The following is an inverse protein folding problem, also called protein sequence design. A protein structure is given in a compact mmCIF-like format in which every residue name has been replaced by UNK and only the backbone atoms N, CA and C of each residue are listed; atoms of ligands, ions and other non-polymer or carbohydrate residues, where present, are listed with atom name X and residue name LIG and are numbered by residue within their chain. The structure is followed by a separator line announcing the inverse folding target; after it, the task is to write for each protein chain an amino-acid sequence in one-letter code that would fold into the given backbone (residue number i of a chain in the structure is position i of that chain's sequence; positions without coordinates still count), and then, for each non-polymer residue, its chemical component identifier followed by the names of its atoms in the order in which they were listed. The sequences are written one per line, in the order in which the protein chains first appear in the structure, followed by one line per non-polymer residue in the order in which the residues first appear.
data_IF_057377920116
#
_entry.id   IF_057377920116
#
_cell.length_a   1.000
_cell.length_b   1.000
_cell.length_c   1.000
_cell.angle_alpha   90.00
_cell.angle_beta   90.00
_cell.angle_gamma   90.00
#
_symmetry.space_group_name_H-M   'P 1'
#
loop_
_entity.id
_entity.type
_entity.pdbx_description
1 polymer ?
#
# COMPACT_ATOMS: atom_id res chain seq x y z
N UNK A 1 -18.02 1.15 23.26
CA UNK A 1 -16.97 0.79 22.68
C UNK A 1 -16.27 2.49 22.58
N UNK A 2 -15.36 2.42 23.21
CA UNK A 2 -14.55 3.95 22.96
C UNK A 2 -14.29 4.22 21.46
N UNK A 3 -14.52 5.75 21.49
CA UNK A 3 -14.63 5.91 20.14
C UNK A 3 -13.38 6.42 19.70
N UNK A 4 -12.97 5.33 18.42
CA UNK A 4 -12.10 5.91 17.87
C UNK A 4 -10.78 7.09 17.84
N UNK A 5 -9.61 6.68 18.20
CA UNK A 5 -8.57 7.82 18.43
C UNK A 5 -8.89 8.58 17.12
N UNK A 6 -8.83 7.68 15.99
CA UNK A 6 -8.16 8.24 14.74
C UNK A 6 -10.06 8.20 13.68
N UNK A 7 -10.50 9.06 13.46
CA UNK A 7 -11.74 9.08 12.38
C UNK A 7 -11.33 10.35 11.04
N UNK A 8 -12.19 9.62 10.54
CA UNK A 8 -11.97 10.89 8.89
C UNK A 8 -12.08 12.24 9.38
N UNK A 9 -12.21 12.92 10.35
CA UNK A 9 -12.32 14.43 10.55
C UNK A 9 -10.78 14.38 11.02
N UNK A 10 -10.32 14.04 11.55
CA UNK A 10 -8.86 14.15 12.86
C UNK A 10 -8.01 13.61 11.69
N UNK A 11 -7.86 12.58 10.37
CA UNK A 11 -6.82 11.67 9.77
C UNK A 11 -6.89 12.77 8.41
N UNK A 12 -5.86 13.16 8.14
CA UNK A 12 -5.86 13.35 6.67
C UNK A 12 -4.53 12.70 5.96
N UNK A 13 -5.79 11.94 5.09
CA UNK A 13 -4.30 10.62 4.25
C UNK A 13 -3.94 11.43 3.19
N UNK A 14 -2.23 11.07 3.29
CA UNK A 14 -1.52 11.90 1.97
C UNK A 14 -1.94 10.74 0.62
N UNK A 15 -1.37 10.98 -0.60
CA UNK A 15 -1.40 9.67 -1.61
C UNK A 15 0.47 9.47 -1.23
N UNK A 16 0.42 9.09 -0.49
CA UNK A 16 1.96 8.14 -0.09
C UNK A 16 2.58 6.93 -0.18
N UNK A 17 1.60 6.18 -0.85
CA UNK A 17 1.59 4.74 -0.93
C UNK A 17 2.11 4.58 -2.42
N UNK A 18 3.19 4.32 -2.57
CA UNK A 18 3.81 3.75 -3.97
C UNK A 18 3.66 2.58 -4.64
N UNK A 19 3.28 2.12 -6.04
CA UNK A 19 2.92 0.78 -6.53
C UNK A 19 3.28 1.16 -7.95
N UNK A 20 3.81 0.13 -8.37
CA UNK A 20 4.23 -0.29 -9.78
C UNK A 20 2.95 -1.19 -10.73
N UNK A 21 2.00 -0.79 -11.31
CA UNK A 21 1.15 -1.45 -12.18
C UNK A 21 1.39 -1.85 -13.56
N UNK A 22 1.40 -3.24 -13.86
CA UNK A 22 1.59 -3.68 -15.14
C UNK A 22 -0.01 -4.21 -15.54
N UNK A 23 -0.31 -3.63 -16.58
CA UNK A 23 -1.27 -4.15 -17.62
C UNK A 23 -1.28 -4.39 -18.65
N UNK A 24 -1.81 -5.83 -19.03
CA UNK A 24 -1.51 -6.75 -20.19
C UNK A 24 -2.69 -6.49 -21.68
N UNK A 25 -2.39 -5.45 -22.46
CA UNK A 25 -3.52 -5.48 -23.57
C UNK A 25 -3.51 -6.31 -24.40
N UNK A 26 -4.35 -6.97 -24.74
CA UNK A 26 -4.86 -8.33 -26.01
C UNK A 26 -4.78 -7.67 -27.68
N UNK A 27 -4.85 -6.54 -27.43
CA UNK A 27 -4.44 -5.87 -28.56
C UNK A 27 -3.68 -4.25 -28.89
N UNK A 28 -3.18 -4.03 -29.71
CA UNK A 28 -2.74 -2.75 -29.73
C UNK A 28 -4.01 -1.45 -29.10
N UNK A 29 -3.17 -0.37 -28.49
CA UNK A 29 -4.72 0.44 -27.68
C UNK A 29 -4.72 1.62 -28.60
N UNK A 30 -5.36 2.28 -28.61
CA UNK A 30 -4.91 4.47 -28.71
C UNK A 30 -4.16 5.05 -28.25
N UNK A 31 -3.45 5.62 -28.95
CA UNK A 31 -2.57 6.41 -28.01
C UNK A 31 -3.07 7.10 -27.35
N UNK A 32 -1.86 7.37 -25.91
CA UNK A 32 -2.27 7.66 -24.67
C UNK A 32 -2.66 9.13 -24.44
N UNK A 33 -2.92 10.30 -25.17
CA UNK A 33 -3.07 11.22 -25.53
C UNK A 33 -4.68 11.01 -25.66
N UNK A 34 -5.04 10.08 -26.46
CA UNK A 34 -6.73 9.87 -26.51
C UNK A 34 -7.15 9.37 -24.76
N UNK A 35 -6.98 9.22 -24.06
CA UNK A 35 -7.68 8.39 -22.95
C UNK A 35 -6.50 8.64 -21.59
N UNK A 36 -5.55 9.28 -21.36
CA UNK A 36 -4.72 9.34 -20.37
C UNK A 36 -5.28 10.40 -19.34
N UNK A 37 -5.25 11.89 -20.28
CA UNK A 37 -6.34 12.71 -18.73
C UNK A 37 -7.42 12.12 -18.45
N UNK A 38 -8.38 11.69 -18.76
CA UNK A 38 -9.69 11.20 -18.44
C UNK A 38 -9.38 9.88 -17.27
N UNK A 39 -8.41 9.18 -17.44
CA UNK A 39 -8.51 8.12 -17.01
C UNK A 39 -7.48 8.98 -15.79
N UNK A 40 -6.68 9.68 -15.77
CA UNK A 40 -6.02 10.37 -14.75
C UNK A 40 -7.05 10.92 -13.37
N UNK A 41 -7.95 11.97 -13.92
CA UNK A 41 -8.98 12.66 -13.55
C UNK A 41 -10.12 11.45 -12.20
N UNK A 42 -10.51 9.97 -13.45
CA UNK A 42 -11.13 9.07 -12.88
C UNK A 42 -10.32 8.51 -11.87
N UNK A 43 -9.52 8.39 -11.95
CA UNK A 43 -8.33 7.35 -10.74
C UNK A 43 -8.11 8.18 -9.57
N UNK A 44 -8.12 9.36 -9.53
CA UNK A 44 -8.21 10.34 -8.36
C UNK A 44 -9.50 10.31 -7.96
N UNK A 45 -10.40 10.65 -8.06
CA UNK A 45 -11.48 10.60 -7.41
C UNK A 45 -11.85 8.48 -6.94
N UNK A 46 -10.70 8.19 -6.91
CA UNK A 46 -11.06 7.05 -6.52
C UNK A 46 -9.75 6.29 -4.98
N UNK A 47 -9.31 8.00 -5.01
CA UNK A 47 -8.31 7.89 -4.17
C UNK A 47 -6.45 6.85 -5.10
N UNK A 48 -6.58 7.22 -6.51
CA UNK A 48 -5.74 6.73 -7.07
C UNK A 48 -5.22 7.64 -8.06
N UNK A 49 -3.58 8.59 -8.16
CA UNK A 49 -3.32 9.12 -8.83
C UNK A 49 -2.08 8.44 -9.64
N UNK A 50 -1.99 8.45 -10.81
CA UNK A 50 -0.99 7.96 -12.31
C UNK A 50 -0.28 9.09 -11.81
N UNK A 51 1.42 8.51 -11.87
CA UNK A 51 1.99 9.49 -11.63
C UNK A 51 2.60 9.73 -13.12
N UNK A 52 3.09 8.22 -13.54
CA UNK A 52 3.76 7.81 -15.00
C UNK A 52 2.77 6.90 -15.17
N UNK A 53 3.10 6.67 -16.60
CA UNK A 53 2.60 5.91 -17.36
C UNK A 53 3.47 5.70 -18.43
N UNK A 54 3.85 4.22 -19.39
CA UNK A 54 4.65 3.89 -20.09
C UNK A 54 4.40 2.87 -20.65
N UNK A 55 4.37 3.17 -22.21
CA UNK A 55 4.33 1.35 -23.17
C UNK A 55 5.66 1.35 -23.01
N UNK A 56 5.89 -0.25 -22.13
CA UNK A 56 7.03 -1.11 -22.12
C UNK A 56 7.28 -2.24 -23.35
N UNK A 57 6.32 -2.13 -23.95
CA UNK A 57 6.34 -3.12 -25.11
C UNK A 57 4.39 -2.75 -25.54
N UNK A 58 4.63 -3.94 -26.89
CA UNK A 58 3.58 -3.40 -27.39
C UNK A 58 2.26 -4.20 -26.43
N UNK A 59 2.54 -5.18 -25.69
CA UNK A 59 1.46 -5.20 -25.31
C UNK A 59 1.57 -5.03 -23.98
N UNK A 60 2.38 -4.69 -23.18
CA UNK A 60 2.73 -4.05 -21.57
C UNK A 60 2.78 -3.01 -21.59
N UNK A 61 1.79 -2.46 -20.80
CA UNK A 61 2.01 -0.76 -20.27
C UNK A 61 1.96 -0.67 -18.77
N UNK A 62 2.97 0.22 -18.52
CA UNK A 62 3.44 -0.02 -16.91
C UNK A 62 3.07 1.49 -16.56
N UNK A 63 2.49 1.86 -14.71
CA UNK A 63 1.93 2.82 -14.36
C UNK A 63 2.60 2.94 -12.98
N UNK A 64 3.59 4.13 -12.80
CA UNK A 64 3.92 4.51 -11.63
C UNK A 64 2.31 4.96 -10.43
N UNK A 65 1.80 4.73 -9.60
CA UNK A 65 1.08 4.80 -9.31
C UNK A 65 1.41 5.80 -7.86
N UNK A 66 0.57 6.45 -7.08
CA UNK A 66 -0.02 6.80 -5.91
C UNK A 66 -0.93 6.90 -5.18
N UNK A 67 -1.49 6.05 -3.92
CA UNK A 67 -2.31 5.69 -3.29
C UNK A 67 -2.86 6.03 -1.93
N UNK A 68 -4.11 6.50 -1.74
CA UNK A 68 -4.59 7.06 -0.50
C UNK A 68 -3.90 5.48 0.19
N UNK A 69 -4.08 5.23 1.34
CA UNK A 69 -3.69 4.41 2.23
C UNK A 69 -5.19 3.48 2.85
N UNK A 70 -6.12 4.08 2.74
CA UNK A 70 -7.21 3.45 2.92
C UNK A 70 -7.48 2.96 1.30
N UNK A 71 -7.00 2.88 0.26
CA UNK A 71 -7.08 2.39 -1.20
C UNK A 71 -6.37 0.68 -1.01
N UNK A 72 -7.41 -0.18 -1.07
CA UNK A 72 -7.04 -1.52 -1.25
C UNK A 72 -6.60 -1.84 -2.51
N UNK A 73 -5.33 -2.72 -2.61
CA UNK A 73 -4.62 -3.41 -3.76
C UNK A 73 -5.78 -3.80 -4.92
N UNK A 74 -6.89 -4.34 -4.50
CA UNK A 74 -7.95 -4.58 -5.17
C UNK A 74 -8.56 -3.48 -6.10
N UNK A 75 -9.03 -2.82 -5.56
CA UNK A 75 -9.23 -1.13 -5.66
C UNK A 75 -8.33 -0.32 -6.98
N UNK A 76 -7.22 -0.53 -6.73
CA UNK A 76 -6.04 0.14 -7.47
C UNK A 76 -6.79 -0.52 -8.59
N UNK A 77 -6.44 -1.76 -8.86
CA UNK A 77 -6.61 -2.62 -10.26
C UNK A 77 -8.01 -2.03 -10.95
N UNK A 78 -8.82 -2.29 -9.90
CA UNK A 78 -10.11 -1.76 -10.84
C UNK A 78 -10.42 -0.42 -10.55
N UNK A 79 -10.00 0.22 -9.95
CA UNK A 79 -9.57 1.92 -10.61
C UNK A 79 -8.73 1.75 -11.59
N UNK A 80 -7.80 1.43 -12.24
CA UNK A 80 -7.26 1.84 -13.19
C UNK A 80 -7.59 1.09 -14.43
N UNK A 81 -7.91 -0.33 -14.23
CA UNK A 81 -7.76 -1.34 -15.04
C UNK A 81 -9.46 -1.32 -15.62
N UNK A 82 -10.10 -0.56 -14.64
CA UNK A 82 -11.59 -0.91 -15.15
C UNK A 82 -11.76 0.12 -15.83
N UNK A 83 -11.66 1.51 -15.84
CA UNK A 83 -11.96 2.62 -15.97
C UNK A 83 -11.18 2.70 -17.38
N UNK A 84 -9.76 2.66 -17.42
CA UNK A 84 -9.16 2.29 -19.03
C UNK A 84 -10.04 1.00 -19.68
N UNK A 85 -10.54 0.31 -19.38
CA UNK A 85 -11.22 -0.78 -20.50
C UNK A 85 -12.52 0.08 -20.89
N UNK A 86 -12.99 0.87 -19.57
CA UNK A 86 -14.64 1.68 -19.88
C UNK A 86 -13.92 2.53 -20.78
N UNK A 87 -12.77 3.64 -20.63
CA UNK A 87 -12.40 4.47 -21.72
C UNK A 87 -12.38 4.00 -23.37
N UNK A 88 -11.83 2.87 -23.60
CA UNK A 88 -11.53 2.19 -24.50
C UNK A 88 -12.32 1.29 -25.54
N UNK A 89 -13.56 0.84 -24.48
CA UNK A 89 -14.54 0.23 -24.45
C UNK A 89 -15.18 0.07 -26.15
N UNK A 90 -15.92 0.74 -26.45
CA UNK A 90 -15.84 1.28 -28.08
C UNK A 90 -15.36 0.98 -29.34
N UNK A 91 -14.07 0.29 -29.17
CA UNK A 91 -12.98 0.10 -30.23
C UNK A 91 -12.52 -1.35 -29.48
N UNK A 92 -12.83 -1.18 -28.54
CA UNK A 92 -12.06 -2.22 -27.36
C UNK A 92 -12.66 -3.14 -26.68
N UNK A 93 -13.70 -3.75 -26.94
CA UNK A 93 -14.93 -4.73 -25.92
C UNK A 93 -14.09 -5.41 -24.83
N UNK A 94 -12.97 -5.57 -25.14
CA UNK A 94 -12.07 -6.82 -23.92
C UNK A 94 -10.23 -6.07 -24.50
N UNK A 95 -10.11 -4.98 -23.98
CA UNK A 95 -8.72 -4.66 -24.32
C UNK A 95 -8.11 -5.06 -23.46
N UNK A 96 -8.25 -5.63 -22.13
CA UNK A 96 -6.83 -6.61 -21.36
C UNK A 96 -7.16 -8.20 -21.08
N UNK A 97 -5.89 -8.62 -20.98
CA UNK A 97 -5.81 -10.06 -20.48
C UNK A 97 -6.97 -9.96 -18.97
N UNK A 98 -6.83 -11.39 -18.43
CA UNK A 98 -7.16 -11.10 -17.10
C UNK A 98 -5.73 -10.93 -15.94
N UNK A 99 -4.53 -11.21 -16.37
CA UNK A 99 -3.76 -11.30 -15.17
C UNK A 99 -3.35 -9.51 -15.48
N UNK A 100 -2.39 -9.39 -14.37
CA UNK A 100 -1.83 -7.98 -13.92
C UNK A 100 -0.19 -8.27 -13.53
N UNK A 101 0.00 -7.11 -13.08
CA UNK A 101 1.29 -7.33 -12.23
C UNK A 101 1.02 -5.94 -11.27
N UNK A 102 1.00 -6.09 -9.83
CA UNK A 102 0.98 -5.30 -8.76
C UNK A 102 1.63 -5.10 -8.12
N UNK A 103 3.08 -4.21 -7.50
CA UNK A 103 4.13 -4.49 -6.18
C UNK A 103 4.08 -2.84 -5.92
N UNK A 104 4.16 -3.18 -4.75
CA UNK A 104 4.07 -1.75 -3.66
C UNK A 104 5.89 -1.42 -3.70
N UNK A 105 6.33 0.17 -3.92
CA UNK A 105 7.54 0.67 -4.37
C UNK A 105 8.07 1.35 -2.67
N UNK A 106 9.16 1.06 -2.07
CA UNK A 106 9.64 1.86 -0.69
C UNK A 106 11.03 1.86 -1.14
N UNK A 107 11.38 2.41 -0.42
CA UNK A 107 13.21 2.70 -0.69
C UNK A 107 14.18 1.67 -0.27
N UNK A 108 13.00 0.98 1.72
CA UNK A 108 13.75 -0.09 1.88
C UNK A 108 13.13 -1.49 1.26
N UNK A 109 14.00 -2.74 1.65
CA UNK A 109 13.88 -3.89 1.12
C UNK A 109 13.06 -4.22 2.46
N UNK A 110 12.20 -5.73 1.99
CA UNK A 110 11.73 -5.96 2.87
C UNK A 110 12.69 -6.70 4.38
N UNK A 111 13.75 -7.22 4.05
CA UNK A 111 14.54 -7.71 5.13
C UNK A 111 15.11 -6.48 6.02
N UNK A 112 15.30 -5.31 5.11
CA UNK A 112 15.68 -4.09 6.35
C UNK A 112 14.20 -3.58 7.10
N UNK A 113 13.07 -3.71 7.03
CA UNK A 113 11.98 -3.47 7.24
C UNK A 113 11.64 -4.39 8.42
N UNK A 114 11.74 -5.82 8.20
CA UNK A 114 11.50 -6.71 9.26
C UNK A 114 12.57 -6.55 10.57
N UNK A 115 14.07 -6.60 10.19
CA UNK A 115 14.93 -6.15 10.95
C UNK A 115 15.01 -5.24 12.06
N UNK A 116 14.93 -3.79 11.30
CA UNK A 116 14.11 -2.76 11.50
C UNK A 116 13.41 -2.70 12.55
N UNK A 117 12.61 -3.37 12.10
CA UNK A 117 11.11 -3.92 13.55
C UNK A 117 11.46 -4.59 14.48
N UNK A 118 12.17 -5.56 14.42
CA UNK A 118 12.57 -6.70 14.95
C UNK A 118 13.68 -6.05 16.32
N UNK A 119 14.92 -5.09 15.96
CA UNK A 119 15.46 -4.48 16.69
C UNK A 119 14.90 -3.03 17.02
N UNK A 120 13.72 -3.12 16.88
CA UNK A 120 13.05 -1.14 17.63
C UNK A 120 13.88 -0.93 18.80
N UNK A 121 13.55 -2.03 19.97
CA UNK A 121 13.65 -1.56 20.80
C UNK A 121 15.37 -1.66 21.54
N UNK A 122 15.65 -2.27 20.71
CA UNK A 122 17.57 -2.61 20.71
C UNK A 122 18.19 -1.03 20.45
N UNK A 123 17.26 -0.39 19.29
CA UNK A 123 17.71 1.05 18.50
C UNK A 123 18.13 2.40 19.36
N UNK A 124 17.22 2.29 20.22
CA UNK A 124 17.69 3.28 21.13
C UNK A 124 18.12 2.92 22.80
N UNK A 125 19.33 3.00 22.91
CA UNK A 125 19.52 2.70 24.33
C UNK A 125 18.69 3.36 25.29
N UNK A 126 18.12 2.83 26.42
CA UNK A 126 17.50 3.49 27.08
C UNK A 126 18.38 3.26 28.38
N UNK A 127 17.99 4.85 29.01
CA UNK A 127 18.62 5.01 30.30
C UNK A 127 18.53 3.98 31.38
N UNK A 128 17.80 3.70 31.60
CA UNK A 128 17.11 2.59 31.91
C UNK A 128 17.17 1.33 31.87
N UNK A 129 17.85 0.07 31.95
CA UNK A 129 16.64 -1.23 31.72
C UNK A 129 15.46 -1.82 32.03
N UNK A 130 14.89 -1.04 32.69
CA UNK A 130 13.20 -1.30 33.30
C UNK A 130 12.52 -0.58 32.18
N UNK A 131 13.00 -0.52 31.55
CA UNK A 131 12.20 0.71 30.51
C UNK A 131 11.87 -0.20 29.19
N UNK A 132 13.47 -0.59 28.93
CA UNK A 132 13.41 -1.55 27.90
C UNK A 132 12.36 -2.91 28.03
N UNK A 133 12.95 -3.67 29.26
CA UNK A 133 11.81 -4.69 29.58
C UNK A 133 10.48 -4.43 29.87
N UNK A 134 10.28 -3.53 30.08
CA UNK A 134 8.47 -3.15 30.31
C UNK A 134 8.20 -3.12 28.85
N UNK A 135 8.73 -2.27 27.64
CA UNK A 135 8.47 -2.04 26.69
C UNK A 135 8.49 -3.62 25.64
N UNK A 136 8.80 -4.52 26.26
CA UNK A 136 8.69 -5.58 25.44
C UNK A 136 8.40 -6.60 25.61
N UNK A 137 7.29 -6.79 26.71
CA UNK A 137 6.01 -7.28 27.03
C UNK A 137 5.15 -6.79 26.03
N UNK A 138 5.26 -5.62 25.66
CA UNK A 138 4.04 -5.00 24.61
C UNK A 138 4.59 -5.09 23.46
N UNK A 139 5.40 -6.02 22.66
CA UNK A 139 5.65 -5.83 21.22
C UNK A 139 4.82 -7.24 20.98
N UNK A 140 4.92 -7.21 20.18
CA UNK A 140 3.66 -8.80 19.39
C UNK A 140 4.77 -9.27 18.14
N UNK A 141 4.63 -10.96 18.23
CA UNK A 141 5.39 -11.42 17.39
C UNK A 141 4.37 -11.93 16.60
N UNK A 142 4.33 -12.57 15.67
CA UNK A 142 3.64 -13.56 14.68
C UNK A 142 4.53 -14.47 14.02
N UNK A 143 5.47 -15.66 14.62
CA UNK A 143 6.25 -16.25 13.99
C UNK A 143 5.81 -16.78 12.99
N UNK A 144 4.70 -17.41 12.65
CA UNK A 144 4.10 -17.91 11.65
C UNK A 144 3.53 -17.43 10.51
N UNK A 145 3.66 -16.12 10.03
CA UNK A 145 3.11 -15.02 9.38
C UNK A 145 4.49 -15.26 8.67
N UNK A 146 4.75 -15.62 7.45
CA UNK A 146 5.61 -15.64 6.30
C UNK A 146 4.96 -13.86 5.61
N UNK A 147 5.61 -13.00 5.46
CA UNK A 147 5.44 -11.21 5.29
C UNK A 147 5.45 -12.24 3.69
N UNK A 148 6.52 -13.12 3.24
CA UNK A 148 6.79 -13.23 2.00
C UNK A 148 5.75 -13.82 0.70
N UNK A 149 4.68 -14.97 1.56
CA UNK A 149 3.64 -15.72 1.12
C UNK A 149 2.88 -14.08 0.21
N UNK A 150 2.98 -14.93 -1.18
CA UNK A 150 1.66 -14.35 -1.87
C UNK A 150 0.22 -14.68 -1.68
N UNK A 151 -0.60 -13.69 -1.44
CA UNK A 151 -1.87 -13.62 -1.63
C UNK A 151 -2.21 -14.13 -3.08
N UNK A 152 -3.00 -15.08 -3.56
CA UNK A 152 -3.70 -15.52 -4.59
C UNK A 152 -5.21 -14.93 -4.79
N UNK A 153 -5.38 -14.42 -5.90
CA UNK A 153 -7.06 -13.58 -6.39
C UNK A 153 -7.20 -14.69 -7.48
N UNK A 154 -8.16 -14.75 -8.18
CA UNK A 154 -8.76 -15.65 -9.19
C UNK A 154 -8.15 -14.86 -10.52
N UNK A 155 -7.58 -13.84 -9.90
CA UNK A 155 -7.25 -12.77 -11.37
C UNK A 155 -5.60 -12.53 -11.07
N UNK A 156 -4.94 -13.10 -9.92
CA UNK A 156 -3.65 -12.28 -9.78
C UNK A 156 -2.90 -12.95 -8.74
N UNK A 157 -1.68 -12.58 -8.59
CA UNK A 157 -1.08 -12.99 -7.80
C UNK A 157 -0.19 -11.42 -7.15
N UNK A 158 -0.64 -11.50 -5.54
CA UNK A 158 0.13 -9.72 -5.13
C UNK A 158 0.70 -10.27 -3.53
N UNK A 159 1.78 -9.51 -3.08
CA UNK A 159 2.21 -9.39 -1.77
C UNK A 159 1.72 -8.31 -1.51
N UNK A 160 1.22 -8.16 -0.35
CA UNK A 160 0.63 -7.01 0.53
C UNK A 160 0.96 -7.22 1.93
N UNK A 161 2.03 -5.90 2.24
CA UNK A 161 2.93 -5.40 3.90
C UNK A 161 2.77 -4.41 3.72
N UNK A 162 2.22 -4.09 4.83
CA UNK A 162 2.45 -2.19 5.19
C UNK A 162 3.14 -1.93 6.36
N UNK A 163 4.35 -1.32 6.62
CA UNK A 163 4.84 -0.89 7.60
C UNK A 163 4.14 0.15 7.78
N UNK A 164 3.40 -0.01 9.25
CA UNK A 164 2.84 1.46 10.06
C UNK A 164 4.00 1.85 10.84
N UNK A 165 3.85 3.22 10.96
CA UNK A 165 4.44 3.70 12.50
C UNK A 165 3.61 5.16 12.26
N UNK A 166 3.32 4.49 13.75
CA UNK A 166 3.07 5.49 15.07
C UNK A 166 3.88 6.28 15.91
N UNK A 167 3.58 7.48 15.68
CA UNK A 167 4.47 8.25 17.18
C UNK A 167 3.22 8.70 17.59
N UNK A 168 3.67 9.08 19.08
CA UNK A 168 3.01 9.16 20.38
C UNK A 168 3.69 10.82 20.68
N UNK A 169 3.13 11.44 21.01
CA UNK A 169 3.52 12.99 21.03
C UNK A 169 4.24 12.97 22.60
N UNK A 170 3.89 11.88 23.33
CA UNK A 170 4.55 11.72 24.42
C UNK A 170 5.58 10.79 23.84
N UNK A 171 7.04 10.21 24.73
CA UNK A 171 7.69 9.41 24.52
C UNK A 171 7.06 7.99 24.78
N UNK A 172 7.25 6.81 24.10
CA UNK A 172 7.03 6.37 24.16
C UNK A 172 7.17 5.47 25.28
N UNK A 173 8.55 5.27 25.86
CA UNK A 173 8.53 5.34 27.41
C UNK A 173 8.24 5.53 28.78
N UNK A 174 7.44 6.74 28.73
CA UNK A 174 6.74 7.68 29.14
C UNK A 174 4.98 6.87 29.47
N UNK A 175 4.95 6.23 28.68
CA UNK A 175 3.31 6.25 28.12
C UNK A 175 3.07 5.55 29.15
N UNK A 176 1.68 5.55 29.55
CA UNK A 176 0.79 4.19 30.72
C UNK A 176 0.72 2.98 30.11
N UNK A 177 1.22 2.06 30.94
CA UNK A 177 0.38 0.71 30.60
C UNK A 177 -0.38 0.51 29.88
N UNK A 178 -1.72 1.12 30.72
CA UNK A 178 -2.77 1.31 30.36
C UNK A 178 -3.10 1.68 28.74
N UNK A 179 -2.22 2.46 28.65
CA UNK A 179 -2.14 3.04 27.00
C UNK A 179 -1.43 1.91 25.89
N UNK A 180 -0.53 1.74 26.58
CA UNK A 180 0.18 0.63 25.94
C UNK A 180 -0.38 -0.41 25.43
N UNK A 181 -1.39 -1.52 25.95
CA UNK A 181 -2.27 -2.44 26.67
C UNK A 181 -2.99 -2.01 25.67
N UNK A 182 -3.81 -0.48 25.32
CA UNK A 182 -4.85 -0.64 24.64
C UNK A 182 -4.28 -0.82 23.51
N UNK A 183 -3.21 -0.03 22.88
CA UNK A 183 -2.66 0.43 21.20
C UNK A 183 -2.41 -1.55 20.92
N UNK A 184 -2.21 -1.96 21.54
CA UNK A 184 -1.75 -3.18 21.79
C UNK A 184 -2.87 -4.13 21.10
N UNK A 185 -4.07 -4.17 21.78
CA UNK A 185 -4.65 -4.86 21.44
C UNK A 185 -5.98 -4.04 20.47
#
# INVERSE_FOLDING_TARGET
MPDPIYATANCQPAYQLRWSLALFPRAELPAAEAWLEALKGGTEKDGVRILECHRRATDVWQFLLSARPAVAPPQIIKSVKGRWQHLVRATHPKAFRRNFSLTSLGDANRAAVERYVSEQLGHHRMADPRTEARLARFQIEFPDVDLAQPIFSSHGRYVYNLHLVMVHEERWRDASEEFLETTRD
#
